data_IF_808189997702
#
_entry.id   IF_808189997702
#
_cell.length_a   1.000
_cell.length_b   1.000
_cell.length_c   1.000
_cell.angle_alpha   90.00
_cell.angle_beta   90.00
_cell.angle_gamma   90.00
#
_symmetry.space_group_name_H-M   'P 1'
#
loop_
_entity.id
_entity.type
_entity.pdbx_description
1 polymer ?
#
# COMPACT_ATOMS: atom_id res chain seq x y z
N UNK A 1 22.05 -23.77 6.91
CA UNK A 1 21.40 -23.28 7.16
C UNK A 1 20.32 -21.71 7.11
N UNK A 2 19.30 -22.21 7.41
CA UNK A 2 17.99 -21.71 7.04
C UNK A 2 17.27 -20.69 7.31
N UNK A 3 17.85 -19.35 7.19
CA UNK A 3 17.01 -18.26 7.34
C UNK A 3 15.83 -18.53 8.36
N UNK A 4 15.29 -18.40 9.11
CA UNK A 4 13.95 -18.40 9.80
C UNK A 4 14.24 -16.78 9.54
N UNK A 5 12.47 -17.10 8.46
CA UNK A 5 11.94 -15.53 8.43
C UNK A 5 11.39 -15.03 9.82
N UNK A 6 12.11 -14.02 10.38
CA UNK A 6 11.96 -13.12 11.31
C UNK A 6 10.60 -13.23 11.62
N UNK A 7 10.03 -13.84 12.78
CA UNK A 7 8.63 -13.70 13.03
C UNK A 7 7.98 -12.20 12.79
N UNK A 8 7.54 -12.13 11.46
CA UNK A 8 7.17 -10.64 11.13
C UNK A 8 5.81 -10.32 11.48
N UNK A 9 6.00 -9.76 12.86
CA UNK A 9 5.28 -9.66 13.56
C UNK A 9 4.73 -8.20 13.90
N UNK A 10 3.59 -8.06 13.52
CA UNK A 10 3.04 -6.62 13.21
C UNK A 10 3.72 -5.98 14.61
N UNK A 11 3.63 -6.32 15.24
CA UNK A 11 4.06 -5.26 17.23
C UNK A 11 3.04 -4.43 16.92
N UNK A 12 3.20 -3.72 17.57
CA UNK A 12 2.20 -2.35 17.75
C UNK A 12 0.93 -2.16 16.85
N UNK A 13 1.23 -2.39 15.52
CA UNK A 13 0.63 -1.68 14.58
C UNK A 13 -0.42 -3.19 14.47
N UNK A 14 -0.80 -4.18 15.03
CA UNK A 14 -1.38 -5.11 15.26
C UNK A 14 -2.71 -4.51 16.42
N UNK A 15 -2.52 -3.55 17.02
CA UNK A 15 -3.37 -3.26 18.08
C UNK A 15 -4.52 -2.49 17.07
N UNK A 16 -5.74 -2.17 17.56
CA UNK A 16 -6.52 -1.31 17.15
C UNK A 16 -6.20 -0.36 17.26
N UNK A 17 -5.64 0.68 16.40
CA UNK A 17 -5.81 2.53 16.05
C UNK A 17 -3.53 2.13 16.15
N UNK A 18 -3.38 1.01 15.87
CA UNK A 18 -2.36 1.35 15.79
C UNK A 18 -1.43 2.26 15.42
N UNK A 19 -1.65 1.67 13.92
CA UNK A 19 -1.16 3.09 12.81
C UNK A 19 -1.60 4.33 12.64
N UNK A 20 -2.57 4.48 13.43
CA UNK A 20 -2.89 5.84 13.55
C UNK A 20 -2.15 6.66 14.89
N UNK A 21 -2.04 5.81 15.51
CA UNK A 21 -1.35 6.10 16.68
C UNK A 21 0.30 6.14 16.39
N UNK A 22 1.02 5.85 15.49
CA UNK A 22 1.87 5.53 14.93
C UNK A 22 1.91 7.21 14.08
N UNK A 23 1.38 7.08 13.46
CA UNK A 23 0.94 8.57 12.01
C UNK A 23 0.81 9.73 12.79
N UNK A 24 0.50 9.94 14.24
CA UNK A 24 0.04 11.30 14.95
C UNK A 24 1.03 10.87 16.00
N UNK A 25 2.13 10.05 16.44
CA UNK A 25 3.17 10.49 17.20
C UNK A 25 4.13 11.26 16.04
N UNK A 26 4.26 10.66 14.81
CA UNK A 26 5.09 11.11 13.97
C UNK A 26 4.72 12.41 13.36
N UNK A 27 3.44 12.94 13.73
CA UNK A 27 2.97 14.25 12.93
C UNK A 27 3.53 15.39 13.20
N UNK A 28 3.79 15.68 14.50
CA UNK A 28 4.96 17.19 14.97
C UNK A 28 5.81 16.97 13.78
N UNK A 29 7.02 16.21 13.95
CA UNK A 29 8.01 15.90 13.27
C UNK A 29 7.84 16.37 11.60
N UNK A 30 7.06 15.57 11.00
CA UNK A 30 6.64 15.34 9.33
C UNK A 30 6.33 16.99 9.79
N UNK A 31 5.68 17.53 10.54
CA UNK A 31 5.05 19.42 10.09
C UNK A 31 6.19 20.05 10.18
N UNK A 32 7.52 19.60 11.12
CA UNK A 32 8.80 20.51 11.30
C UNK A 32 9.41 20.36 10.72
N UNK A 33 9.48 19.22 9.66
CA UNK A 33 10.44 18.64 8.82
C UNK A 33 10.04 19.18 7.37
N UNK A 34 8.48 19.36 7.01
CA UNK A 34 8.23 19.92 5.99
C UNK A 34 7.82 21.24 5.94
N UNK A 35 8.10 22.20 7.05
CA UNK A 35 7.66 23.43 7.11
C UNK A 35 6.39 23.86 7.13
N UNK A 36 5.15 22.97 7.73
CA UNK A 36 3.80 22.94 7.79
C UNK A 36 2.87 22.86 9.40
N UNK A 37 2.10 23.23 9.28
CA UNK A 37 1.11 22.73 9.94
C UNK A 37 0.80 21.30 10.31
N UNK A 38 1.23 20.80 11.85
CA UNK A 38 0.30 19.72 12.30
C UNK A 38 -1.09 19.12 11.58
N UNK A 39 -2.07 19.83 11.31
CA UNK A 39 -3.37 19.86 10.76
C UNK A 39 -3.14 19.63 9.72
N UNK A 40 -2.14 20.57 8.84
CA UNK A 40 -2.12 20.37 7.28
C UNK A 40 -1.49 18.68 7.05
N UNK A 41 -0.50 18.12 8.01
CA UNK A 41 -0.29 17.22 7.80
C UNK A 41 -1.29 15.91 7.83
N UNK A 42 -2.14 16.23 9.15
CA UNK A 42 -3.39 15.06 9.58
C UNK A 42 -4.65 15.38 8.24
N UNK A 43 -4.63 16.68 7.73
CA UNK A 43 -5.81 16.52 6.62
C UNK A 43 -4.92 15.58 5.42
N UNK A 44 -4.03 15.36 4.99
CA UNK A 44 -3.11 14.77 3.56
C UNK A 44 -3.56 13.56 3.81
N UNK A 45 -3.87 13.03 2.38
CA UNK A 45 -4.40 11.36 1.92
C UNK A 45 -2.81 10.62 2.36
N UNK A 46 -3.26 9.61 2.76
CA UNK A 46 -2.06 8.50 3.31
C UNK A 46 -1.91 7.80 1.96
N UNK A 47 -0.41 7.36 1.38
CA UNK A 47 -0.43 5.55 0.91
C UNK A 47 0.70 5.31 1.25
N UNK A 48 0.49 3.78 1.72
CA UNK A 48 1.03 2.60 2.70
C UNK A 48 1.82 2.27 1.43
N UNK A 49 3.20 1.81 1.83
CA UNK A 49 3.93 1.11 1.06
C UNK A 49 4.59 -0.20 1.55
N UNK A 50 4.92 -1.47 1.28
CA UNK A 50 5.11 -2.26 1.49
C UNK A 50 5.77 -3.21 1.23
N UNK A 51 7.57 -3.70 1.67
CA UNK A 51 8.60 -4.43 0.64
C UNK A 51 8.53 -5.66 1.41
N UNK A 52 8.73 -6.89 0.87
CA UNK A 52 9.16 -8.34 1.57
C UNK A 52 8.08 -8.18 2.75
N UNK A 53 8.72 -8.77 4.00
CA UNK A 53 8.27 -8.89 4.75
C UNK A 53 7.33 -7.44 5.58
N UNK A 54 7.17 -6.39 5.24
CA UNK A 54 6.51 -5.43 5.58
C UNK A 54 4.94 -5.68 5.00
N UNK A 55 4.83 -6.86 4.27
CA UNK A 55 3.50 -7.10 4.47
C UNK A 55 2.41 -7.15 5.33
N UNK A 56 3.32 -7.81 6.41
CA UNK A 56 2.08 -7.94 7.37
C UNK A 56 2.00 -6.87 8.06
N UNK A 57 2.69 -5.73 8.30
CA UNK A 57 2.39 -4.60 9.07
C UNK A 57 1.61 -4.06 8.04
N UNK A 58 1.41 -3.79 6.56
CA UNK A 58 0.83 -3.37 5.51
C UNK A 58 -0.64 -3.48 6.27
N UNK A 59 -0.44 -4.99 5.92
CA UNK A 59 -1.92 -5.72 5.74
C UNK A 59 -3.22 -5.45 7.01
N UNK A 60 -1.73 -5.23 8.45
CA UNK A 60 -2.63 -5.09 10.06
C UNK A 60 -3.21 -3.52 10.32
N UNK A 61 -1.89 -2.99 9.32
CA UNK A 61 -2.38 -1.53 8.78
C UNK A 61 -3.75 -1.08 8.23
N UNK A 62 -4.11 -2.10 7.44
CA UNK A 62 -5.35 -1.75 6.49
C UNK A 62 -6.74 -2.15 7.88
N UNK A 63 -5.82 -3.29 8.17
CA UNK A 63 -7.92 -4.07 9.04
C UNK A 63 -7.48 -3.54 10.43
N UNK A 64 -6.74 -2.99 11.26
CA UNK A 64 -6.53 -2.71 12.56
C UNK A 64 -5.89 -1.35 12.64
N UNK A 65 -5.66 -0.38 11.45
CA UNK A 65 -4.66 0.50 11.65
C UNK A 65 -5.87 1.93 12.20
N UNK A 66 -6.72 1.68 11.81
CA UNK A 66 -7.79 3.16 12.09
C UNK A 66 -7.53 4.15 11.34
N UNK A 67 -6.94 4.11 10.27
CA UNK A 67 -6.42 4.81 9.41
C UNK A 67 -7.87 5.74 8.41
N UNK A 68 -9.08 4.90 8.96
CA UNK A 68 -10.29 5.72 7.58
C UNK A 68 -10.04 5.33 6.16
N UNK A 69 -10.48 6.71 6.01
CA UNK A 69 -10.65 7.26 4.22
C UNK A 69 -9.61 8.09 4.43
N UNK A 70 -8.13 8.02 5.42
CA UNK A 70 -7.44 8.75 4.57
C UNK A 70 -6.63 7.78 3.66
N UNK A 71 -6.28 6.73 3.90
CA UNK A 71 -5.40 5.60 2.92
C UNK A 71 -6.21 5.75 1.84
N UNK A 72 -5.42 6.39 0.50
CA UNK A 72 -5.55 7.07 -0.71
C UNK A 72 -5.18 5.69 -1.85
N UNK A 73 -4.07 5.24 -1.15
CA UNK A 73 -3.33 4.43 -2.01
C UNK A 73 -2.68 3.42 -1.10
N UNK A 74 -2.30 2.37 -2.09
CA UNK A 74 -1.71 1.10 -1.37
C UNK A 74 -0.34 0.89 -2.58
N UNK A 75 0.71 0.61 -2.05
CA UNK A 75 1.82 0.07 -3.29
C UNK A 75 2.80 -1.28 -2.24
N UNK A 76 2.31 -2.00 -3.17
CA UNK A 76 2.76 -3.27 -2.93
C UNK A 76 4.41 -3.66 -3.39
N UNK A 77 5.34 -3.87 -3.30
CA UNK A 77 6.85 -4.44 -3.89
C UNK A 77 6.92 -5.68 -3.26
N UNK A 78 7.19 -6.81 -4.07
CA UNK A 78 7.28 -7.98 -4.04
C UNK A 78 7.27 -9.08 -2.69
N UNK A 79 5.64 -8.21 -2.24
CA UNK A 79 4.90 -8.49 -0.35
C UNK A 79 4.20 -9.36 -0.62
N UNK A 80 3.32 -9.84 -1.50
CA UNK A 80 2.24 -10.33 -1.54
C UNK A 80 2.29 -11.99 -0.84
N UNK A 81 2.20 -12.54 0.26
CA UNK A 81 2.34 -13.38 1.31
C UNK A 81 0.86 -13.79 1.77
N UNK A 82 -0.41 -13.41 0.97
CA UNK A 82 -1.53 -13.67 1.67
C UNK A 82 -2.41 -12.13 2.13
N UNK A 83 -3.95 -12.37 2.82
CA UNK A 83 -4.99 -11.49 2.73
C UNK A 83 -5.61 -10.75 2.03
N UNK A 84 -5.11 -11.69 0.61
CA UNK A 84 -6.06 -10.96 -0.25
C UNK A 84 -7.38 -10.68 -0.42
N UNK A 85 -8.16 -11.51 0.34
CA UNK A 85 -9.70 -11.03 0.62
C UNK A 85 -9.52 -10.08 1.31
N UNK A 86 -8.92 -9.10 2.26
CA UNK A 86 -8.50 -7.96 2.75
C UNK A 86 -8.47 -7.16 1.52
N UNK A 87 -7.04 -7.25 0.51
CA UNK A 87 -7.08 -6.32 0.08
C UNK A 87 -8.18 -6.05 -1.27
N UNK A 88 -8.57 -7.12 -1.75
CA UNK A 88 -9.83 -6.99 -2.40
C UNK A 88 -11.23 -6.24 -1.73
N UNK A 89 -11.55 -6.46 -1.22
CA UNK A 89 -12.63 -6.25 -0.07
C UNK A 89 -12.11 -4.07 -0.08
N UNK A 90 -11.02 -3.88 0.40
CA UNK A 90 -10.26 -3.10 0.07
C UNK A 90 -10.78 -1.89 -0.79
N UNK A 91 -9.76 -2.88 -2.22
CA UNK A 91 -10.57 -2.13 -3.54
C UNK A 91 -11.64 -1.94 -3.88
N UNK A 92 -12.26 -2.85 -3.36
CA UNK A 92 -14.14 -2.50 -3.65
C UNK A 92 -14.93 -1.40 -3.10
N UNK A 93 -14.55 -1.37 -2.29
CA UNK A 93 -14.71 0.13 -1.48
C UNK A 93 -13.97 1.38 -2.44
N UNK A 94 -13.55 1.06 -4.04
CA UNK A 94 -13.34 1.79 -4.70
C UNK A 94 -12.59 3.25 -4.13
N UNK A 95 -12.70 3.94 -3.26
CA UNK A 95 -11.95 4.90 -2.96
C UNK A 95 -10.92 5.35 -2.87
N UNK A 96 -9.96 4.55 -2.78
CA UNK A 96 -8.20 4.27 -2.88
C UNK A 96 -7.92 3.72 -4.32
N UNK A 97 -6.54 3.47 -4.42
CA UNK A 97 -5.69 2.94 -5.55
C UNK A 97 -4.72 2.09 -5.45
N UNK A 98 -4.84 0.65 -5.71
CA UNK A 98 -3.35 -0.54 -5.41
C UNK A 98 -2.87 -0.46 -7.09
N UNK A 99 -1.30 0.20 -6.53
CA UNK A 99 -0.41 -0.87 -7.44
C UNK A 99 0.62 -2.13 -6.54
N UNK A 100 0.64 -3.12 -6.86
CA UNK A 100 1.35 -4.40 -6.87
C UNK A 100 2.13 -4.67 -7.50
N UNK A 101 3.80 -4.70 -7.79
CA UNK A 101 4.84 -4.80 -8.13
C UNK A 101 5.56 -6.28 -8.01
N UNK A 102 5.49 -7.09 -8.29
CA UNK A 102 6.08 -8.47 -8.08
C UNK A 102 7.22 -9.34 -9.05
N UNK A 103 7.86 -9.91 -8.64
CA UNK A 103 8.89 -11.30 -9.09
C UNK A 103 8.40 -11.96 -9.33
N UNK A 104 9.37 -12.96 -9.52
CA UNK A 104 8.86 -14.96 -9.85
C UNK A 104 8.73 -15.09 -8.59
N UNK A 105 9.08 -14.77 -7.40
CA UNK A 105 8.63 -15.85 -5.73
C UNK A 105 7.54 -14.98 -5.39
N UNK A 106 6.45 -14.09 -5.96
CA UNK A 106 4.99 -14.51 -5.37
C UNK A 106 4.13 -14.15 -6.93
N UNK A 107 4.29 -14.60 -7.87
CA UNK A 107 3.73 -15.24 -9.08
C UNK A 107 2.20 -15.44 -8.78
N UNK A 108 2.59 -17.14 -7.52
CA UNK A 108 1.17 -17.67 -7.49
C UNK A 108 0.31 -16.49 -6.28
N UNK A 109 1.18 -15.38 -5.76
CA UNK A 109 -0.24 -14.99 -4.60
C UNK A 109 -0.10 -13.95 -5.41
N UNK A 110 0.26 -13.06 -6.63
CA UNK A 110 -0.23 -11.90 -7.57
C UNK A 110 -1.28 -12.79 -8.41
N UNK A 111 -1.52 -14.04 -8.86
CA UNK A 111 -2.45 -14.73 -9.68
C UNK A 111 -3.13 -14.94 -8.63
N UNK A 112 -3.51 -15.37 -7.66
CA UNK A 112 -4.67 -15.53 -6.25
C UNK A 112 -5.46 -14.31 -6.17
N UNK A 113 -4.72 -12.62 -5.80
CA UNK A 113 -5.50 -11.43 -6.25
C UNK A 113 -6.04 -11.52 -6.82
N UNK A 114 -4.93 -11.50 -8.72
CA UNK A 114 -6.18 -11.39 -9.76
C UNK A 114 -7.27 -12.13 -9.67
N UNK A 115 -7.32 -13.51 -9.69
CA UNK A 115 -8.79 -14.05 -8.99
C UNK A 115 -9.79 -13.22 -8.61
N UNK A 116 -9.35 -12.94 -7.31
CA UNK A 116 -10.13 -12.65 -6.20
C UNK A 116 -10.78 -11.56 -7.26
N UNK A 117 -9.86 -10.02 -7.42
CA UNK A 117 -10.31 -9.13 -7.90
C UNK A 117 -10.77 -9.16 -9.09
N UNK A 118 -11.10 -10.24 -10.16
CA UNK A 118 -11.54 -10.78 -11.13
C UNK A 118 -13.07 -11.11 -10.61
N UNK A 119 -13.47 -12.01 -9.74
CA UNK A 119 -14.17 -12.59 -9.35
C UNK A 119 -15.36 -11.45 -8.33
N UNK A 120 -14.37 -10.44 -8.27
CA UNK A 120 -14.99 -9.51 -7.65
C UNK A 120 -15.54 -8.30 -8.87
N UNK A 121 -15.19 -8.72 -9.73
CA UNK A 121 -15.61 -7.51 -11.05
C UNK A 121 -14.93 -6.63 -10.98
N UNK A 122 -13.40 -6.54 -10.13
CA UNK A 122 -12.35 -5.49 -10.35
C UNK A 122 -11.65 -5.75 -11.48
N UNK A 123 -11.65 -4.79 -12.37
CA UNK A 123 -10.57 -4.68 -13.56
C UNK A 123 -9.23 -4.14 -13.28
N UNK A 124 -8.37 -4.34 -13.87
CA UNK A 124 -6.63 -4.61 -13.85
C UNK A 124 -5.71 -4.03 -14.49
N UNK A 125 -4.82 -3.57 -14.73
CA UNK A 125 -4.15 -3.03 -15.27
C UNK A 125 -2.76 -4.01 -15.39
N UNK A 126 -1.94 -4.19 -16.23
CA UNK A 126 -0.82 -5.14 -16.05
C UNK A 126 0.90 -4.63 -16.47
N UNK A 127 0.04 -2.99 -16.06
CA UNK A 127 1.12 -2.03 -16.19
C UNK A 127 1.15 -0.52 -15.93
N UNK A 128 1.64 0.29 -15.20
CA UNK A 128 1.02 1.05 -14.26
C UNK A 128 0.75 2.39 -15.31
N UNK A 129 -0.65 2.57 -14.63
CA UNK A 129 -1.47 3.45 -15.44
C UNK A 129 -0.71 4.62 -15.38
N UNK A 130 -1.22 5.44 -16.30
CA UNK A 130 -1.08 6.73 -16.78
C UNK A 130 -1.46 8.15 -15.94
N UNK A 131 -2.32 7.66 -14.90
CA UNK A 131 -2.90 8.60 -13.98
C UNK A 131 -3.65 7.00 -13.02
N UNK A 132 -3.45 7.73 -11.83
CA UNK A 132 -3.70 6.92 -10.56
C UNK A 132 -5.05 7.55 -10.01
N UNK A 133 -6.17 6.73 -9.58
CA UNK A 133 -7.04 7.70 -8.92
C UNK A 133 -7.71 6.27 -7.86
N UNK A 134 -8.84 6.93 -7.31
CA UNK A 134 -10.26 5.66 -6.57
C UNK A 134 -10.34 5.17 -7.63
N UNK A 135 -10.12 3.60 -7.29
CA UNK A 135 -10.93 2.22 -8.15
C UNK A 135 -9.44 2.01 -9.19
N UNK A 136 -8.74 2.54 -9.28
CA UNK A 136 -7.63 2.02 -10.12
C UNK A 136 -6.84 1.01 -9.33
N UNK A 137 -6.67 0.05 -9.95
CA UNK A 137 -5.81 -1.66 -9.66
C UNK A 137 -4.96 -1.64 -10.77
N UNK A 138 -3.63 -1.98 -10.24
CA UNK A 138 -2.72 -2.78 -11.39
C UNK A 138 -1.82 -3.70 -10.59
N UNK A 139 -1.62 -4.47 -11.21
CA UNK A 139 -1.09 -5.75 -10.90
C UNK A 139 0.34 -6.01 -11.88
N UNK A 140 1.63 -5.69 -11.52
CA UNK A 140 2.72 -5.44 -12.22
C UNK A 140 3.82 -6.85 -12.35
N UNK A 141 3.98 -7.68 -13.43
CA UNK A 141 4.85 -8.47 -13.60
C UNK A 141 6.70 -8.01 -13.43
N UNK A 142 7.48 -8.20 -12.85
CA UNK A 142 8.78 -7.59 -12.52
C UNK A 142 9.88 -8.74 -13.11
N UNK A 143 10.69 -8.31 -14.04
CA UNK A 143 11.88 -9.18 -14.13
C UNK A 143 12.90 -9.06 -13.01
N UNK A 144 13.18 -7.89 -12.04
CA UNK A 144 13.96 -7.92 -11.38
C UNK A 144 14.05 -8.75 -10.27
N UNK A 145 14.73 -8.91 -9.46
CA UNK A 145 15.26 -9.70 -8.23
C UNK A 145 14.30 -9.06 -7.59
N UNK A 146 13.88 -9.98 -6.29
CA UNK A 146 13.04 -9.52 -5.06
C UNK A 146 13.98 -8.26 -4.39
N UNK A 147 15.01 -8.17 -4.27
CA UNK A 147 16.11 -6.95 -3.83
C UNK A 147 16.14 -5.90 -4.42
N UNK A 148 16.33 -5.88 -5.78
CA UNK A 148 16.30 -4.78 -6.62
C UNK A 148 14.85 -4.15 -6.64
N UNK A 149 14.00 -5.02 -6.73
CA UNK A 149 12.42 -4.32 -6.68
C UNK A 149 12.17 -2.65 -6.11
N UNK A 150 12.78 -2.66 -5.15
CA UNK A 150 12.03 -1.10 -4.16
C UNK A 150 13.49 -0.32 -5.04
N UNK A 151 15.06 -1.03 -5.24
CA UNK A 151 15.41 0.52 -6.54
C UNK A 151 15.32 0.35 -8.04
N UNK A 152 14.91 -0.50 -8.49
CA UNK A 152 14.38 -0.72 -9.80
C UNK A 152 13.66 0.34 -10.48
N UNK A 153 13.89 0.93 -10.85
CA UNK A 153 13.82 2.32 -11.35
C UNK A 153 12.66 3.27 -10.34
N UNK A 154 13.32 3.55 -8.97
CA UNK A 154 12.37 4.36 -7.68
C UNK A 154 11.08 4.06 -8.30
N UNK A 155 10.41 2.73 -8.11
CA UNK A 155 8.75 2.01 -7.70
C UNK A 155 7.83 3.45 -7.74
N UNK A 156 8.16 3.28 -6.31
CA UNK A 156 7.45 4.51 -5.51
C UNK A 156 7.26 5.94 -5.76
N UNK A 157 8.53 6.18 -6.18
CA UNK A 157 8.39 7.78 -7.12
C UNK A 157 7.65 8.02 -8.22
N UNK A 158 8.10 6.93 -8.95
CA UNK A 158 7.24 6.46 -10.57
C UNK A 158 5.79 6.24 -10.37
N UNK A 159 5.66 5.34 -9.36
CA UNK A 159 4.10 5.16 -9.32
C UNK A 159 3.61 6.84 -8.45
N UNK A 160 3.93 6.86 -7.63
CA UNK A 160 3.32 8.44 -6.82
C UNK A 160 3.23 9.56 -7.83
N UNK A 161 4.36 9.58 -8.99
CA UNK A 161 4.31 10.66 -10.02
C UNK A 161 2.77 10.75 -10.91
N UNK A 162 2.17 9.56 -10.70
CA UNK A 162 1.29 9.40 -11.55
C UNK A 162 -0.03 9.58 -10.92
N UNK A 163 0.13 9.78 -9.46
CA UNK A 163 -1.27 9.84 -8.43
C UNK A 163 -1.38 11.79 -8.47
N UNK A 164 -2.72 12.60 -8.80
CA UNK A 164 -2.77 13.36 -8.30
C UNK A 164 -3.98 13.58 -7.52
N UNK A 165 -3.39 13.35 -5.76
CA UNK A 165 -4.19 14.24 -4.75
C UNK A 165 -4.75 15.15 -4.96
N UNK A 166 -6.52 14.76 -5.45
CA UNK A 166 -7.71 15.91 -4.88
C UNK A 166 -7.97 16.46 -3.58
N UNK A 167 -7.18 17.51 -3.20
CA UNK A 167 -7.22 18.06 -2.28
C UNK A 167 -9.50 17.88 -1.93
N UNK A 168 -9.28 16.96 -0.52
CA UNK A 168 -10.47 16.94 0.25
C UNK A 168 -11.43 18.44 -0.04
N UNK A 169 -12.28 18.60 -1.19
CA UNK A 169 -13.67 19.14 -1.17
C UNK A 169 -14.46 19.68 0.75
N UNK A 170 -14.24 20.39 1.01
CA UNK A 170 -14.51 20.67 2.76
C UNK A 170 -15.50 21.34 1.88
N UNK A 171 -16.66 19.97 2.44
CA UNK A 171 -18.30 19.61 2.58
C UNK A 171 -18.46 20.87 4.32
#
# INVERSE_FOLDING_TARGET
LGLEVADSYPGKLGRPGGTAALIAEATPQLAELAGTSAAQIEALPLVLAGFSGGWRALESSLIHGGLGQRVAGIVVLDALFGGFDTVAEWCLDGRGWLVAVSGSRCADAMATLADRLSTAGIARATEVPARLGPGTVALIDSEHDHWDIPGAGRPVQAILSRWTSRPAERG
#
